data_IF_745792904145
#
_entry.id   IF_745792904145
#
_cell.length_a   1.000
_cell.length_b   1.000
_cell.length_c   1.000
_cell.angle_alpha   90.00
_cell.angle_beta   90.00
_cell.angle_gamma   90.00
#
_symmetry.space_group_name_H-M   'P 1'
#
loop_
_entity.id
_entity.type
_entity.pdbx_description
1 polymer ?
#
# COMPACT_ATOMS: atom_id res chain seq x y z
N UNK A 1 -43.37 -40.37 -25.77
CA UNK A 1 -42.60 -40.97 -24.79
C UNK A 1 -41.02 -40.84 -25.24
N UNK A 2 -40.65 -39.14 -24.87
CA UNK A 2 -39.66 -38.92 -25.16
C UNK A 2 -38.66 -38.15 -23.87
N UNK A 3 -38.04 -38.13 -22.76
CA UNK A 3 -37.33 -38.04 -22.01
C UNK A 3 -36.18 -37.74 -22.42
N UNK A 4 -35.96 -36.28 -22.82
CA UNK A 4 -34.91 -35.83 -23.48
C UNK A 4 -34.13 -35.10 -21.94
N UNK A 5 -33.11 -35.29 -21.53
CA UNK A 5 -32.08 -35.18 -20.38
C UNK A 5 -32.00 -33.79 -20.12
N UNK A 6 -32.97 -32.86 -19.21
CA UNK A 6 -32.22 -31.95 -18.97
C UNK A 6 -30.96 -31.92 -17.81
N UNK A 7 -30.03 -32.33 -18.03
CA UNK A 7 -28.59 -32.19 -17.54
C UNK A 7 -27.42 -31.68 -17.74
N UNK A 8 -27.75 -30.99 -19.29
CA UNK A 8 -26.72 -30.43 -19.70
C UNK A 8 -26.38 -28.78 -19.66
N UNK A 9 -27.50 -28.65 -18.58
CA UNK A 9 -27.65 -26.63 -18.70
C UNK A 9 -27.09 -26.35 -17.17
N UNK A 10 -26.69 -26.83 -16.24
CA UNK A 10 -26.17 -26.10 -14.79
C UNK A 10 -24.81 -26.23 -14.79
N UNK A 11 -24.04 -27.07 -15.24
CA UNK A 11 -22.49 -27.02 -15.21
C UNK A 11 -21.70 -25.63 -15.34
N UNK A 12 -21.93 -24.58 -16.21
CA UNK A 12 -21.37 -23.82 -16.56
C UNK A 12 -21.65 -22.44 -15.38
N UNK A 13 -22.62 -22.54 -14.68
CA UNK A 13 -22.44 -21.30 -13.46
C UNK A 13 -22.14 -21.63 -12.12
N UNK A 14 -21.43 -22.84 -11.79
CA UNK A 14 -20.88 -23.61 -10.64
C UNK A 14 -19.38 -23.25 -11.20
N UNK A 15 -18.70 -23.07 -12.11
CA UNK A 15 -17.08 -22.78 -12.27
C UNK A 15 -16.80 -21.34 -12.11
N UNK A 16 -17.70 -20.44 -11.92
CA UNK A 16 -17.71 -18.80 -12.07
C UNK A 16 -17.79 -18.90 -10.39
N UNK A 17 -18.36 -19.59 -9.47
CA UNK A 17 -18.15 -19.50 -8.03
C UNK A 17 -17.27 -20.09 -7.48
N UNK A 18 -15.95 -20.19 -8.34
CA UNK A 18 -15.00 -21.02 -7.35
C UNK A 18 -13.85 -19.77 -6.97
N UNK A 19 -14.56 -19.55 -5.55
CA UNK A 19 -14.15 -18.44 -4.53
C UNK A 19 -13.91 -17.18 -4.16
N UNK A 20 -15.04 -17.02 -4.23
CA UNK A 20 -15.30 -15.60 -4.14
C UNK A 20 -15.24 -15.75 -2.78
N UNK A 21 -14.36 -15.30 -2.30
CA UNK A 21 -13.93 -15.15 -0.80
C UNK A 21 -15.58 -14.26 -0.16
N UNK A 22 -16.15 -14.75 1.03
CA UNK A 22 -16.67 -13.81 1.82
C UNK A 22 -16.24 -12.30 1.97
N UNK A 23 -16.82 -11.32 1.68
CA UNK A 23 -16.54 -9.92 1.55
C UNK A 23 -16.04 -9.89 3.08
N UNK A 24 -16.79 -10.37 4.12
CA UNK A 24 -16.16 -10.29 5.35
C UNK A 24 -15.13 -10.73 5.72
N UNK A 25 -14.68 -11.73 5.05
CA UNK A 25 -13.29 -12.36 5.57
C UNK A 25 -12.23 -10.99 4.81
N UNK A 26 -12.45 -10.67 3.55
CA UNK A 26 -11.44 -9.63 2.87
C UNK A 26 -11.27 -8.82 3.27
N UNK A 27 -12.57 -8.02 4.28
CA UNK A 27 -13.02 -7.26 4.93
C UNK A 27 -11.81 -6.98 6.41
N UNK A 28 -12.45 -8.25 7.07
CA UNK A 28 -10.77 -8.44 8.36
C UNK A 28 -9.76 -8.18 8.39
N UNK A 29 -9.71 -8.94 7.22
CA UNK A 29 -7.87 -8.98 6.67
C UNK A 29 -6.88 -7.94 6.44
N UNK A 30 -8.17 -7.09 5.53
CA UNK A 30 -7.48 -5.60 5.08
C UNK A 30 -7.36 -4.90 6.57
N UNK A 31 -8.29 -4.94 7.32
CA UNK A 31 -8.59 -3.98 8.79
C UNK A 31 -7.22 -4.47 9.52
N UNK A 32 -7.17 -6.05 9.98
CA UNK A 32 -5.95 -6.42 10.94
C UNK A 32 -4.67 -6.00 10.16
N UNK A 33 -4.14 -6.54 8.63
CA UNK A 33 -3.36 -6.03 8.01
C UNK A 33 -2.95 -4.71 8.70
N UNK A 34 -3.92 -3.81 8.16
CA UNK A 34 -3.77 -2.55 8.70
C UNK A 34 -3.40 -1.76 9.63
N UNK A 35 -4.07 -2.10 10.40
CA UNK A 35 -4.00 -2.19 12.20
C UNK A 35 -2.37 -2.15 12.41
N UNK A 36 -1.75 -3.51 11.88
CA UNK A 36 -0.48 -3.94 12.16
C UNK A 36 0.61 -3.00 11.51
N UNK A 37 0.36 -2.83 10.19
CA UNK A 37 0.88 -1.35 9.51
C UNK A 37 1.10 -0.30 9.93
N UNK A 38 -0.35 0.35 10.55
CA UNK A 38 -0.21 1.57 11.21
C UNK A 38 0.75 1.66 12.47
N UNK A 39 0.58 0.78 13.34
CA UNK A 39 1.65 0.63 14.19
C UNK A 39 2.42 0.28 13.81
N UNK A 40 3.03 -0.33 13.18
CA UNK A 40 4.55 -0.43 12.72
C UNK A 40 5.22 1.04 12.40
N UNK A 41 4.28 1.19 11.38
CA UNK A 41 4.97 2.88 11.00
C UNK A 41 4.76 3.74 11.73
N UNK A 42 4.08 3.88 12.81
CA UNK A 42 3.59 4.90 13.78
C UNK A 42 4.86 4.18 14.94
N UNK A 43 5.37 3.23 15.23
CA UNK A 43 6.59 3.06 16.38
C UNK A 43 7.87 3.26 15.43
N UNK A 44 7.89 3.20 14.10
CA UNK A 44 9.05 3.58 13.02
C UNK A 44 9.46 4.85 13.13
N UNK A 45 8.39 5.79 12.94
CA UNK A 45 8.24 6.79 12.85
C UNK A 45 8.50 7.66 14.46
N UNK A 46 8.04 7.13 15.65
CA UNK A 46 8.33 7.65 16.68
C UNK A 46 9.30 7.06 17.12
N UNK A 47 10.37 6.13 17.14
CA UNK A 47 11.81 6.23 17.19
C UNK A 47 12.80 6.53 16.29
N UNK A 48 12.35 6.74 15.16
CA UNK A 48 12.91 7.81 13.97
C UNK A 48 13.13 9.51 14.63
N UNK A 49 12.17 10.04 15.36
CA UNK A 49 11.58 10.71 15.67
C UNK A 49 12.35 11.41 17.44
N UNK A 50 12.09 10.67 18.31
CA UNK A 50 12.38 10.52 19.51
C UNK A 50 14.36 10.05 19.57
N UNK A 51 14.55 9.67 18.47
CA UNK A 51 16.51 9.24 18.38
C UNK A 51 16.99 10.37 17.81
N UNK A 52 17.62 11.31 18.81
CA UNK A 52 18.19 12.92 18.27
C UNK A 52 19.11 11.99 17.33
N UNK A 53 20.48 11.76 17.22
CA UNK A 53 21.26 11.11 16.63
C UNK A 53 20.60 10.75 15.27
N UNK A 54 18.94 9.54 15.07
CA UNK A 54 18.72 9.60 13.97
C UNK A 54 18.35 11.10 12.99
N UNK A 55 17.70 11.97 13.72
CA UNK A 55 17.53 13.22 13.11
C UNK A 55 18.63 14.05 12.63
N UNK A 56 19.18 13.68 12.74
CA UNK A 56 20.35 14.64 12.24
C UNK A 56 21.50 14.06 10.68
N UNK A 57 21.09 12.97 10.21
CA UNK A 57 21.43 12.22 8.82
C UNK A 57 20.50 12.28 8.20
N UNK A 58 20.47 12.97 7.08
CA UNK A 58 20.06 13.05 5.46
C UNK A 58 19.08 11.90 5.68
N UNK A 59 19.56 10.86 5.58
CA UNK A 59 19.30 9.37 5.34
C UNK A 59 17.87 9.28 5.83
N UNK A 60 17.73 9.76 7.01
CA UNK A 60 16.52 9.22 8.05
C UNK A 60 15.07 10.30 7.39
N UNK A 61 15.50 11.20 6.87
CA UNK A 61 14.73 12.33 6.21
C UNK A 61 14.08 11.78 5.01
N UNK A 62 14.73 11.10 4.28
CA UNK A 62 14.08 10.15 3.12
C UNK A 62 12.56 9.15 3.62
N UNK A 63 13.46 8.36 4.62
CA UNK A 63 12.71 7.18 5.03
C UNK A 63 11.74 7.55 5.83
N UNK A 64 11.95 8.81 6.27
CA UNK A 64 10.20 9.66 6.95
C UNK A 64 9.23 9.94 6.32
N UNK A 65 9.98 10.39 5.11
CA UNK A 65 8.63 10.73 3.96
C UNK A 65 8.08 9.93 3.53
N UNK A 66 8.76 8.77 3.15
CA UNK A 66 8.69 7.10 2.71
C UNK A 66 7.69 6.73 3.65
N UNK A 67 7.35 7.01 5.01
CA UNK A 67 6.62 6.05 6.12
C UNK A 67 5.20 7.23 5.61
N UNK A 68 5.62 7.83 5.93
CA UNK A 68 4.75 9.19 5.88
C UNK A 68 3.62 8.97 4.37
N UNK A 69 4.40 8.80 3.35
CA UNK A 69 3.25 8.88 2.23
C UNK A 69 2.79 7.57 2.27
N UNK A 70 3.34 6.56 2.43
CA UNK A 70 2.99 4.83 2.34
C UNK A 70 1.43 4.95 3.57
N UNK A 71 2.13 5.78 4.55
CA UNK A 71 0.35 6.32 6.08
C UNK A 71 -0.31 6.62 5.11
N UNK A 72 -0.43 7.70 4.69
CA UNK A 72 -1.63 8.54 4.18
C UNK A 72 -2.29 7.63 3.24
N UNK A 73 -1.53 6.99 2.13
CA UNK A 73 -1.64 5.86 1.09
C UNK A 73 -2.74 5.13 1.78
N UNK A 74 -2.19 4.04 2.31
CA UNK A 74 -2.76 3.26 3.54
C UNK A 74 -4.26 3.80 3.69
N UNK A 75 -4.30 5.22 4.54
CA UNK A 75 -5.24 5.21 5.26
C UNK A 75 -6.48 5.67 4.43
N UNK A 76 -6.35 6.05 3.31
CA UNK A 76 -7.33 6.90 1.79
C UNK A 76 -8.07 5.67 1.79
N UNK A 77 -6.69 4.64 0.83
CA UNK A 77 -7.55 3.15 0.69
C UNK A 77 -8.10 2.45 1.30
N UNK A 78 -8.20 2.49 2.61
CA UNK A 78 -8.61 1.81 3.66
C UNK A 78 -10.24 2.15 3.59
N UNK A 79 -9.98 3.89 3.98
CA UNK A 79 -11.45 4.74 4.34
C UNK A 79 -12.22 4.46 2.70
N UNK A 80 -11.68 4.10 2.02
CA UNK A 80 -12.24 4.15 0.62
C UNK A 80 -12.91 2.96 0.29
N UNK A 81 -12.35 2.10 0.34
CA UNK A 81 -12.76 0.47 0.35
C UNK A 81 -13.76 -0.16 1.36
N UNK A 82 -13.95 0.85 2.61
CA UNK A 82 -14.65 0.46 3.88
C UNK A 82 -15.77 1.39 3.53
N UNK A 83 -15.77 2.34 3.04
CA UNK A 83 -16.73 3.47 2.21
C UNK A 83 -17.62 2.70 1.36
N UNK A 84 -16.78 1.71 0.07
CA UNK A 84 -17.38 1.56 -0.81
C UNK A 84 -17.96 0.18 -0.43
N UNK A 85 -17.89 -0.27 0.54
CA UNK A 85 -18.45 -1.47 0.77
C UNK A 85 -19.67 -1.53 1.91
N UNK A 86 -19.57 -0.07 2.80
CA UNK A 86 -20.41 0.04 3.67
C UNK A 86 -21.56 1.16 2.96
N UNK A 87 -21.70 1.87 1.76
CA UNK A 87 -22.77 1.93 0.90
C UNK A 87 -23.27 1.07 -0.44
N UNK A 88 -24.60 0.93 -0.18
CA UNK A 88 -25.09 0.36 -1.49
C UNK A 88 -24.66 1.06 -3.12
N UNK A 89 -24.21 1.48 -3.22
CA UNK A 89 -23.77 2.26 -4.38
C UNK A 89 -22.13 2.91 -4.41
N UNK A 90 -21.55 1.89 -5.01
CA UNK A 90 -20.02 2.20 -4.45
C UNK A 90 -19.54 3.21 -4.98
N UNK A 91 -18.50 4.18 -4.71
CA UNK A 91 -18.17 5.17 -5.34
C UNK A 91 -17.23 5.50 -6.71
N UNK A 92 -16.83 3.86 -6.77
CA UNK A 92 -16.52 3.67 -8.11
C UNK A 92 -17.00 3.56 -9.18
N UNK A 93 -18.69 3.54 -8.76
CA UNK A 93 -19.54 3.51 -10.23
C UNK A 93 -19.32 4.73 -10.90
N UNK A 94 -18.81 6.01 -10.12
CA UNK A 94 -18.21 7.04 -10.81
C UNK A 94 -17.46 6.92 -11.59
N UNK A 95 -17.57 7.52 -12.79
CA UNK A 95 -16.20 7.23 -13.72
C UNK A 95 -15.03 7.66 -13.59
N UNK A 96 -15.56 9.00 -13.82
CA UNK A 96 -14.53 10.52 -13.40
C UNK A 96 -13.66 9.98 -11.64
N UNK A 97 -14.57 9.39 -10.67
CA UNK A 97 -14.29 9.44 -9.38
C UNK A 97 -13.10 8.33 -9.29
N UNK A 98 -13.51 6.88 -10.31
CA UNK A 98 -12.00 6.16 -10.50
C UNK A 98 -11.62 5.88 -11.37
N UNK A 99 -11.28 7.21 -12.21
CA UNK A 99 -9.83 7.72 -12.69
C UNK A 99 -9.01 7.99 -12.08
N UNK A 100 -9.47 9.59 -11.66
CA UNK A 100 -8.88 9.55 -10.30
C UNK A 100 -8.19 8.94 -9.30
N UNK A 101 -9.28 8.19 -8.46
CA UNK A 101 -8.34 6.84 -8.01
C UNK A 101 -7.01 6.00 -8.82
N UNK A 102 -6.97 5.70 -9.68
CA UNK A 102 -6.21 5.35 -9.74
C UNK A 102 -4.77 5.57 -10.34
N UNK A 103 -5.27 7.15 -10.99
CA UNK A 103 -4.57 7.92 -11.70
C UNK A 103 -3.46 8.63 -9.64
N UNK A 104 -4.33 8.26 -8.77
CA UNK A 104 -3.77 9.10 -6.93
C UNK A 104 -2.55 7.78 -6.61
N UNK A 105 -3.65 5.81 -6.99
CA UNK A 105 -2.92 5.29 -6.76
C UNK A 105 -1.19 4.88 -7.61
N UNK A 106 -1.31 4.75 -8.99
CA UNK A 106 -0.46 4.77 -9.85
C UNK A 106 0.72 6.00 -9.53
N UNK A 107 0.27 7.17 -8.96
CA UNK A 107 1.37 8.02 -8.52
C UNK A 107 1.82 7.86 -7.21
N UNK A 108 0.98 7.32 -6.10
CA UNK A 108 1.61 6.92 -4.95
C UNK A 108 2.31 5.61 -5.20
N UNK A 109 2.58 4.96 -5.88
CA UNK A 109 2.96 3.95 -6.41
C UNK A 109 4.18 3.98 -6.41
N UNK A 110 4.35 4.76 -7.89
CA UNK A 110 5.40 5.26 -8.92
C UNK A 110 6.56 6.09 -7.61
N UNK A 111 6.03 6.92 -6.90
CA UNK A 111 6.40 7.38 -5.74
C UNK A 111 7.42 7.03 -4.79
N UNK A 112 6.87 5.94 -4.00
CA UNK A 112 7.01 4.87 -3.51
C UNK A 112 8.29 4.32 -3.83
N UNK A 113 8.21 3.85 -5.32
CA UNK A 113 9.22 2.97 -5.99
C UNK A 113 10.72 3.86 -6.46
N UNK A 114 9.93 5.22 -6.49
CA UNK A 114 11.45 6.09 -6.95
C UNK A 114 12.05 6.54 -5.65
N UNK A 115 11.15 6.84 -4.44
CA UNK A 115 11.87 6.92 -3.32
C UNK A 115 12.85 6.00 -2.42
N UNK A 116 12.44 4.78 -2.73
CA UNK A 116 13.06 3.37 -2.23
C UNK A 116 14.17 3.39 -3.46
N UNK A 117 14.27 3.49 -4.43
CA UNK A 117 15.56 3.47 -4.97
C UNK A 117 16.35 5.07 -5.18
N UNK A 118 15.86 5.95 -4.54
CA UNK A 118 16.91 7.06 -4.38
C UNK A 118 17.52 6.84 -2.53
N UNK A 119 16.78 6.67 -1.70
CA UNK A 119 17.56 5.75 -0.84
C UNK A 119 18.11 4.54 -0.31
N UNK A 120 17.73 3.77 -1.75
CA UNK A 120 19.07 2.79 -2.16
C UNK A 120 20.28 3.20 -2.42
N UNK A 121 20.18 4.46 -3.76
CA UNK A 121 21.57 5.43 -3.83
C UNK A 121 21.90 5.93 -3.21
N UNK A 122 21.25 6.52 -2.25
CA UNK A 122 21.76 7.44 -1.14
C UNK A 122 22.49 6.58 -0.06
N UNK A 123 21.91 5.12 0.29
CA UNK A 123 23.08 4.62 1.00
C UNK A 123 23.65 4.19 0.06
N UNK A 124 24.14 3.66 -0.86
CA UNK A 124 24.90 3.47 -1.97
C UNK A 124 26.23 4.39 -1.89
N UNK A 125 25.90 5.70 -2.46
CA UNK A 125 26.94 6.56 -1.95
C UNK A 125 27.85 6.68 -0.64
N UNK A 126 26.97 6.64 0.48
CA UNK A 126 27.23 6.61 1.89
C UNK A 126 28.42 5.50 2.08
N UNK A 127 28.13 4.26 1.64
CA UNK A 127 29.02 3.39 2.11
C UNK A 127 30.24 3.67 0.85
N UNK A 128 30.38 3.87 0.00
CA UNK A 128 31.35 3.89 -1.33
C UNK A 128 32.30 5.16 -1.22
N UNK A 129 31.70 6.00 -0.49
CA UNK A 129 32.08 7.40 -0.67
C UNK A 129 32.30 7.94 0.54
N UNK A 130 32.16 6.88 1.53
CA UNK A 130 32.76 7.36 3.67
C UNK A 130 34.56 7.59 3.29
N UNK A 131 35.08 7.64 2.68
CA UNK A 131 36.65 7.71 2.35
C UNK A 131 37.02 9.48 2.19
N UNK A 132 35.66 9.54 1.31
CA UNK A 132 35.93 10.90 0.86
C UNK A 132 35.61 12.01 1.27
N UNK A 133 34.57 11.89 2.31
CA UNK A 133 34.25 12.83 3.32
C UNK A 133 35.33 12.67 5.01
N UNK A 134 35.93 11.24 4.83
CA UNK A 134 36.98 11.52 6.20
C UNK A 134 38.61 11.98 5.84
N UNK A 135 38.41 12.71 4.70
CA UNK A 135 39.88 13.36 3.81
C UNK A 135 39.84 14.62 4.45
N UNK A 136 39.41 15.38 5.00
CA UNK A 136 39.79 17.26 5.30
C UNK A 136 39.52 17.28 7.15
N UNK A 137 40.57 16.20 7.75
CA UNK A 137 41.26 17.44 8.89
C UNK A 137 42.42 16.74 8.70
N UNK A 138 43.46 17.56 8.41
CA UNK A 138 44.83 17.26 8.85
C UNK A 138 45.11 19.44 8.82
#
# INVERSE_FOLDING_TARGET
MLMINDTFVNDDENSLSMSRFPRQIRYWSYLVSNIFSLICTLLTLYFLLFDRTLRNSLNNHIIIILLLIGLLYEFIDILLIINNDANDIPWSSSPTFYLFWVFFDYTFYSLQIGLFAWATIERHILIFHDQWISTRNK
#
